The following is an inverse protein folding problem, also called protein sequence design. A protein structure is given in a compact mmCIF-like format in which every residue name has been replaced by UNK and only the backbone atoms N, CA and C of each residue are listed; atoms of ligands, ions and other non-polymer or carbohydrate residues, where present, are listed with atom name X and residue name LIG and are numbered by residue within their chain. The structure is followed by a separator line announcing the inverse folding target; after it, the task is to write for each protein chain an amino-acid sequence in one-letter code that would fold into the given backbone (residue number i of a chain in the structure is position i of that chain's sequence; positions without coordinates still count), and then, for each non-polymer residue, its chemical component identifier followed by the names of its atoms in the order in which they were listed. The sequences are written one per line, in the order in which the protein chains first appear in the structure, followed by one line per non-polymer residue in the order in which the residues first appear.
data_IF_206610736831
#
_entry.id   IF_206610736831
#
_cell.length_a   1.000
_cell.length_b   1.000
_cell.length_c   1.000
_cell.angle_alpha   90.00
_cell.angle_beta   90.00
_cell.angle_gamma   90.00
#
_symmetry.space_group_name_H-M   'P 1'
#
loop_
_entity.id
_entity.type
_entity.pdbx_description
1 polymer ?
#
# COMPACT_ATOMS: atom_id res chain seq x y z
N UNK A 1 6.88 -1.54 -39.17
CA UNK A 1 6.49 -2.87 -38.02
C UNK A 1 5.61 -3.93 -38.52
N UNK A 2 4.76 -3.76 -38.89
CA UNK A 2 3.57 -4.43 -39.02
C UNK A 2 4.29 -5.69 -40.58
N UNK A 3 4.10 -6.66 -40.26
CA UNK A 3 4.44 -7.69 -41.21
C UNK A 3 6.20 -8.20 -41.00
N UNK A 4 7.32 -7.55 -40.60
CA UNK A 4 8.28 -7.61 -40.43
C UNK A 4 8.76 -8.59 -39.03
N UNK A 5 9.92 -9.05 -39.11
CA UNK A 5 10.14 -10.08 -37.79
C UNK A 5 11.70 -9.53 -37.36
N UNK A 6 10.99 -9.73 -35.56
CA UNK A 6 12.02 -8.93 -34.86
C UNK A 6 12.66 -10.43 -33.91
N UNK A 7 13.88 -10.82 -34.54
CA UNK A 7 14.47 -12.41 -34.09
C UNK A 7 13.74 -13.39 -34.73
N UNK A 8 13.29 -13.83 -33.88
CA UNK A 8 12.13 -14.96 -34.30
C UNK A 8 10.48 -14.72 -34.48
N UNK A 9 10.55 -13.65 -33.51
CA UNK A 9 8.80 -12.88 -33.46
C UNK A 9 8.54 -12.39 -34.61
N UNK A 10 7.16 -12.84 -35.85
CA UNK A 10 6.71 -11.76 -36.60
C UNK A 10 5.83 -11.08 -36.18
N UNK A 11 5.60 -10.03 -36.30
CA UNK A 11 4.56 -8.93 -35.56
C UNK A 11 3.51 -9.37 -36.70
N UNK A 12 2.18 -9.30 -36.14
CA UNK A 12 0.92 -9.43 -37.29
C UNK A 12 0.07 -8.44 -36.67
N UNK A 13 -0.01 -7.65 -35.58
CA UNK A 13 -1.07 -6.56 -35.48
C UNK A 13 -0.36 -5.42 -34.58
N UNK A 14 -0.59 -4.12 -34.31
CA UNK A 14 -0.77 -3.18 -33.71
C UNK A 14 -1.64 -3.14 -32.29
N UNK A 15 -1.62 -3.46 -31.00
CA UNK A 15 -2.02 -3.88 -30.33
C UNK A 15 -2.76 -2.04 -29.05
N UNK A 16 -1.69 -1.34 -29.13
CA UNK A 16 -1.63 -0.37 -28.20
C UNK A 16 -0.42 0.79 -28.79
N UNK A 17 -0.29 1.88 -28.39
CA UNK A 17 0.29 2.91 -28.15
C UNK A 17 0.46 4.00 -26.77
N UNK A 18 1.00 3.93 -25.61
CA UNK A 18 1.23 4.49 -25.19
C UNK A 18 2.78 5.46 -24.32
N UNK A 19 2.91 5.83 -23.80
CA UNK A 19 3.71 6.57 -22.63
C UNK A 19 5.27 5.63 -22.72
N UNK A 20 4.41 4.05 -22.24
CA UNK A 20 5.88 3.14 -22.30
C UNK A 20 6.26 2.81 -23.46
N UNK A 21 5.92 3.00 -24.76
CA UNK A 21 6.33 2.35 -26.17
C UNK A 21 5.30 2.03 -26.96
N UNK A 22 5.45 1.23 -27.71
CA UNK A 22 4.04 0.74 -29.03
C UNK A 22 4.30 -0.69 -28.23
N UNK A 23 3.02 -1.14 -28.55
CA UNK A 23 2.77 -2.95 -28.25
C UNK A 23 1.78 -3.52 -29.26
N UNK A 24 3.20 -4.36 -29.75
CA UNK A 24 2.36 -5.15 -30.97
C UNK A 24 2.14 -6.80 -30.21
N UNK A 25 1.07 -7.56 -31.06
CA UNK A 25 0.85 -9.12 -31.58
C UNK A 25 1.77 -9.26 -32.50
N UNK A 26 2.72 -10.62 -32.18
CA UNK A 26 3.48 -11.39 -32.99
C UNK A 26 3.00 -12.51 -32.25
N UNK A 27 3.66 -13.73 -33.35
CA UNK A 27 3.29 -15.32 -33.43
C UNK A 27 5.01 -15.40 -32.91
N UNK A 28 5.10 -16.35 -32.27
CA UNK A 28 7.05 -16.89 -31.74
C UNK A 28 6.72 -18.05 -33.09
N UNK A 29 7.92 -17.98 -33.61
CA UNK A 29 7.80 -18.81 -34.88
C UNK A 29 8.97 -19.92 -34.03
N UNK A 30 9.30 -19.91 -33.16
CA UNK A 30 10.20 -21.42 -32.22
C UNK A 30 9.22 -21.90 -31.53
N UNK A 31 7.81 -21.48 -30.83
CA UNK A 31 7.35 -21.98 -30.24
C UNK A 31 5.68 -22.00 -30.09
N UNK A 32 5.77 -21.89 -31.59
CA UNK A 32 4.14 -21.75 -31.77
C UNK A 32 3.34 -21.03 -31.49
N UNK A 33 3.33 -20.04 -30.56
CA UNK A 33 2.84 -18.95 -29.73
C UNK A 33 2.50 -17.66 -30.27
N UNK A 34 1.13 -17.04 -29.48
CA UNK A 34 1.37 -15.55 -29.52
C UNK A 34 1.27 -15.30 -28.60
N UNK A 35 2.30 -13.83 -29.01
CA UNK A 35 2.74 -12.82 -27.55
C UNK A 35 2.81 -11.60 -28.09
N UNK A 36 2.63 -10.53 -27.02
CA UNK A 36 2.64 -9.55 -26.83
C UNK A 36 4.17 -9.17 -26.96
N UNK A 37 4.32 -8.08 -27.83
CA UNK A 37 5.89 -7.53 -28.15
C UNK A 37 5.91 -6.07 -27.73
N UNK A 38 6.41 -5.35 -26.17
CA UNK A 38 6.52 -4.07 -25.64
C UNK A 38 7.66 -3.86 -26.49
N UNK A 39 8.21 -2.63 -27.44
CA UNK A 39 8.77 -2.02 -28.09
C UNK A 39 9.39 -0.66 -26.97
N UNK A 40 10.56 -0.70 -26.54
CA UNK A 40 11.24 0.29 -25.19
C UNK A 40 10.99 1.38 -26.38
N UNK A 41 11.22 2.82 -25.36
CA UNK A 41 11.40 3.73 -26.10
C UNK A 41 13.02 4.53 -26.55
N UNK A 42 13.36 5.24 -27.81
CA UNK A 42 14.70 5.03 -28.07
C UNK A 42 15.80 5.91 -27.44
N UNK A 43 15.44 6.23 -26.06
CA UNK A 43 15.99 6.87 -24.72
C UNK A 43 16.29 6.09 -24.13
N UNK A 44 15.80 4.62 -24.11
CA UNK A 44 16.29 3.80 -22.76
C UNK A 44 17.32 2.67 -23.82
N UNK A 45 17.54 2.54 -24.77
CA UNK A 45 18.19 1.94 -25.75
C UNK A 45 20.06 2.64 -25.71
N UNK A 46 20.00 4.11 -25.62
CA UNK A 46 21.10 4.96 -25.74
C UNK A 46 21.66 5.25 -24.46
N UNK A 47 21.30 4.62 -23.04
CA UNK A 47 21.24 4.56 -21.97
C UNK A 47 21.87 3.12 -21.26
N UNK A 48 23.25 2.35 -21.23
CA UNK A 48 23.72 1.48 -20.63
C UNK A 48 23.03 0.85 -19.14
N UNK A 49 23.17 2.08 -18.98
CA UNK A 49 22.56 1.81 -16.88
C UNK A 49 21.18 1.57 -16.70
N UNK A 50 20.56 2.42 -17.57
CA UNK A 50 19.14 2.08 -17.30
C UNK A 50 18.25 1.14 -18.10
N UNK A 51 19.67 0.26 -19.19
CA UNK A 51 19.00 -0.65 -20.14
C UNK A 51 19.16 -1.99 -18.65
N UNK A 52 20.78 -1.77 -18.40
CA UNK A 52 21.63 -2.96 -17.55
C UNK A 52 20.05 -2.60 -15.75
N UNK A 53 19.62 -1.69 -15.40
CA UNK A 53 18.40 -1.74 -14.72
C UNK A 53 17.62 -2.19 -14.99
N UNK A 54 17.03 -2.14 -16.35
CA UNK A 54 15.97 -2.96 -16.46
C UNK A 54 16.22 -4.34 -16.73
N UNK A 55 16.82 -4.94 -17.40
CA UNK A 55 17.30 -6.14 -17.30
C UNK A 55 16.80 -6.93 -16.56
N UNK A 56 17.50 -6.12 -14.93
CA UNK A 56 17.47 -6.41 -13.30
C UNK A 56 16.21 -6.94 -13.50
N UNK A 57 15.57 -5.94 -13.44
CA UNK A 57 14.08 -6.03 -13.08
C UNK A 57 13.15 -6.69 -13.41
N UNK A 58 13.75 -7.05 -14.85
CA UNK A 58 12.67 -7.92 -15.72
C UNK A 58 13.34 -9.12 -15.72
N UNK A 59 14.06 -9.59 -15.19
CA UNK A 59 14.95 -10.86 -14.46
C UNK A 59 13.72 -10.99 -13.18
N UNK A 60 13.75 -10.30 -11.99
CA UNK A 60 12.84 -10.52 -11.24
C UNK A 60 11.79 -10.35 -11.29
N UNK A 61 11.20 -9.65 -12.56
CA UNK A 61 9.38 -9.56 -12.65
C UNK A 61 9.00 -10.65 -13.57
N UNK A 62 10.34 -11.53 -14.37
CA UNK A 62 9.88 -12.97 -14.83
C UNK A 62 9.71 -13.86 -14.28
N UNK A 63 10.32 -13.94 -12.47
CA UNK A 63 10.28 -14.96 -11.85
C UNK A 63 8.57 -15.06 -11.25
N UNK A 64 7.96 -14.15 -11.38
CA UNK A 64 6.33 -13.86 -11.02
C UNK A 64 5.48 -15.02 -11.82
N UNK A 65 5.61 -15.93 -11.79
CA UNK A 65 4.60 -16.92 -11.62
C UNK A 65 3.36 -16.81 -11.18
N UNK A 66 1.95 -16.15 -11.57
CA UNK A 66 0.71 -16.29 -10.92
C UNK A 66 -0.52 -16.32 -11.78
N UNK A 67 -1.36 -16.69 -11.31
CA UNK A 67 -2.78 -16.82 -12.42
C UNK A 67 -3.42 -15.17 -13.04
N UNK A 68 -3.14 -14.06 -11.61
CA UNK A 68 -3.48 -12.93 -11.90
C UNK A 68 -2.21 -11.94 -12.32
N UNK A 69 -1.39 -12.55 -12.70
CA UNK A 69 -0.28 -11.55 -13.49
C UNK A 69 -0.02 -11.83 -14.54
N UNK A 70 0.24 -10.48 -15.73
CA UNK A 70 0.65 -11.17 -16.84
C UNK A 70 2.12 -11.50 -17.21
N UNK A 71 2.87 -12.73 -18.19
CA UNK A 71 3.66 -12.89 -17.83
C UNK A 71 5.11 -12.18 -18.18
N UNK A 72 6.36 -12.24 -18.18
CA UNK A 72 7.20 -11.27 -18.84
C UNK A 72 8.02 -12.75 -19.48
N UNK A 73 7.74 -13.03 -20.90
CA UNK A 73 8.52 -14.64 -21.36
C UNK A 73 10.00 -14.39 -21.97
N UNK A 74 10.20 -12.72 -21.75
CA UNK A 74 11.96 -12.11 -21.80
C UNK A 74 12.24 -10.96 -22.32
N UNK A 75 13.35 -10.85 -22.16
CA UNK A 75 13.45 -9.51 -22.80
C UNK A 75 14.87 -9.24 -24.03
N UNK A 76 14.71 -8.89 -25.22
CA UNK A 76 15.71 -9.03 -26.23
C UNK A 76 15.76 -8.00 -26.74
N UNK A 77 16.67 -7.90 -27.49
CA UNK A 77 17.12 -6.55 -28.54
C UNK A 77 17.49 -7.32 -30.23
N UNK A 78 16.88 -6.37 -30.77
CA UNK A 78 17.35 -6.15 -32.13
C UNK A 78 17.63 -5.45 -33.28
N UNK A 79 18.86 -4.99 -33.32
CA UNK A 79 19.72 -3.62 -33.87
C UNK A 79 19.65 -3.01 -32.98
N UNK A 80 19.92 -3.36 -31.50
CA UNK A 80 20.11 -2.09 -30.50
C UNK A 80 18.91 -1.45 -30.01
N UNK A 81 17.81 -1.96 -30.36
CA UNK A 81 16.32 -1.82 -30.13
C UNK A 81 15.71 -2.99 -29.12
N UNK A 82 15.52 -2.41 -27.96
CA UNK A 82 15.20 -3.43 -26.52
C UNK A 82 13.73 -3.84 -27.07
N UNK A 83 13.54 -4.71 -26.42
CA UNK A 83 11.83 -5.19 -26.55
C UNK A 83 11.62 -5.80 -25.50
N UNK A 84 10.65 -5.75 -24.62
CA UNK A 84 9.97 -7.03 -23.69
C UNK A 84 9.24 -7.46 -24.41
N UNK A 85 9.30 -9.19 -24.50
CA UNK A 85 7.95 -10.70 -24.74
C UNK A 85 7.02 -10.50 -23.33
N UNK A 86 6.07 -10.57 -23.75
CA UNK A 86 5.03 -10.75 -22.82
C UNK A 86 4.22 -12.42 -23.14
N UNK A 87 3.70 -12.31 -22.45
CA UNK A 87 1.92 -12.95 -22.64
C UNK A 87 0.56 -12.24 -23.00
N UNK A 88 0.66 -12.74 -24.07
CA UNK A 88 -0.44 -11.93 -25.15
C UNK A 88 -2.06 -12.14 -24.28
N UNK A 89 -2.74 -11.40 -23.56
CA UNK A 89 -3.74 -11.68 -22.83
C UNK A 89 -4.67 -11.58 -23.42
N UNK A 90 -5.86 -12.35 -24.00
CA UNK A 90 -6.92 -12.14 -24.87
C UNK A 90 -8.07 -11.42 -23.47
N UNK A 91 -8.96 -10.63 -24.13
CA UNK A 91 -10.28 -9.67 -23.33
C UNK A 91 -10.16 -8.48 -23.93
N UNK A 92 -11.14 -7.68 -22.61
CA UNK A 92 -11.12 -6.76 -22.84
C UNK A 92 -10.05 -6.04 -21.64
N UNK A 93 -9.72 -4.44 -21.21
CA UNK A 93 -9.22 -4.05 -20.29
C UNK A 93 -10.04 -3.47 -19.35
N UNK A 94 -9.67 -3.09 -17.98
CA UNK A 94 -10.69 -2.74 -17.24
C UNK A 94 -11.31 -1.04 -17.37
N UNK A 95 -10.48 -0.53 -17.93
CA UNK A 95 -11.19 0.73 -18.36
C UNK A 95 -12.39 0.86 -19.68
N UNK A 96 -11.41 0.00 -20.40
CA UNK A 96 -12.74 -0.38 -21.83
C UNK A 96 -14.23 -1.03 -21.08
N UNK A 97 -14.27 -1.55 -20.33
CA UNK A 97 -15.24 -2.39 -19.12
C UNK A 97 -16.04 -1.06 -18.28
N UNK A 98 -15.54 -0.22 -17.81
CA UNK A 98 -15.91 0.85 -17.21
C UNK A 98 -16.54 2.02 -17.90
N UNK A 99 -16.02 1.90 -19.40
CA UNK A 99 -16.39 3.03 -20.01
C UNK A 99 -17.90 2.89 -20.44
N UNK A 100 -18.55 1.50 -20.31
CA UNK A 100 -19.89 0.98 -20.69
C UNK A 100 -20.75 1.64 -19.09
N UNK A 101 -20.15 1.40 -17.79
CA UNK A 101 -20.87 2.18 -16.54
C UNK A 101 -20.37 1.47 -14.92
N UNK A 102 -21.03 1.48 -14.45
CA UNK A 102 -20.51 1.21 -13.21
C UNK A 102 -20.21 -0.71 -13.18
N UNK A 103 -19.80 -1.31 -12.20
CA UNK A 103 -19.49 -2.75 -12.27
C UNK A 103 -20.38 -3.33 -11.25
N UNK A 104 -21.44 -3.97 -11.44
CA UNK A 104 -22.31 -4.85 -10.34
C UNK A 104 -21.29 -5.09 -9.28
N UNK A 105 -21.92 -5.07 -7.94
CA UNK A 105 -21.32 -5.49 -6.89
C UNK A 105 -20.54 -6.86 -6.73
N UNK A 106 -21.06 -7.62 -7.39
CA UNK A 106 -20.07 -8.95 -6.99
C UNK A 106 -19.34 -9.12 -7.79
N UNK A 107 -19.69 -9.04 -9.29
CA UNK A 107 -18.28 -8.63 -10.07
C UNK A 107 -17.27 -7.93 -9.80
N UNK A 108 -17.46 -6.44 -9.29
CA UNK A 108 -16.32 -5.65 -8.94
C UNK A 108 -15.61 -6.18 -7.29
N UNK A 109 -16.37 -6.76 -7.18
CA UNK A 109 -15.66 -7.71 -5.74
C UNK A 109 -14.81 -8.68 -6.11
N UNK A 110 -15.10 -9.66 -7.09
CA UNK A 110 -14.48 -10.68 -7.60
C UNK A 110 -12.99 -10.26 -8.58
N UNK A 111 -13.18 -8.98 -9.05
CA UNK A 111 -12.29 -8.61 -9.89
C UNK A 111 -10.99 -7.95 -8.72
N UNK A 112 -11.54 -7.18 -7.99
CA UNK A 112 -10.73 -6.70 -6.36
C UNK A 112 -10.07 -7.45 -5.77
N UNK A 113 -10.34 -8.45 -5.61
CA UNK A 113 -9.48 -10.05 -5.02
C UNK A 113 -8.93 -10.51 -5.85
N UNK A 114 -9.28 -10.39 -7.47
CA UNK A 114 -8.04 -11.31 -7.84
C UNK A 114 -6.87 -10.07 -8.32
N UNK A 115 -6.84 -8.75 -8.28
CA UNK A 115 -6.39 -7.90 -8.28
C UNK A 115 -5.44 -8.22 -7.20
N UNK A 116 -5.81 -7.98 -5.67
CA UNK A 116 -5.25 -8.10 -4.57
C UNK A 116 -4.19 -9.27 -4.55
N UNK A 117 -5.02 -10.56 -5.37
CA UNK A 117 -3.80 -11.38 -5.21
C UNK A 117 -2.73 -11.60 -5.87
N UNK A 118 -2.71 -10.63 -6.79
CA UNK A 118 -1.66 -10.70 -8.18
C UNK A 118 -0.84 -9.53 -7.44
N UNK A 119 -1.02 -8.72 -6.19
CA UNK A 119 -0.42 -7.33 -6.10
C UNK A 119 0.26 -8.23 -4.68
N UNK A 120 -0.36 -9.02 -3.83
CA UNK A 120 -0.03 -9.52 -2.59
C UNK A 120 1.39 -10.40 -3.02
N UNK A 121 1.49 -11.61 -4.29
CA UNK A 121 2.18 -11.80 -4.32
C UNK A 121 3.52 -11.44 -5.28
N UNK A 122 3.21 -10.42 -5.82
CA UNK A 122 4.43 -9.49 -6.61
C UNK A 122 5.18 -8.70 -5.49
N UNK A 123 4.25 -8.08 -3.97
CA UNK A 123 4.69 -7.72 -2.93
C UNK A 123 5.43 -8.27 -1.79
N UNK A 124 5.16 -9.84 -2.00
CA UNK A 124 5.91 -10.66 -1.44
C UNK A 124 6.94 -11.42 -1.68
N UNK A 125 7.82 -10.50 -2.83
CA UNK A 125 8.87 -10.97 -3.74
C UNK A 125 9.50 -9.17 -4.18
N UNK A 126 9.05 -8.58 -2.72
CA UNK A 126 9.51 -6.97 -3.22
C UNK A 126 9.38 -6.61 -3.93
N UNK A 127 8.87 -6.66 -4.96
CA UNK A 127 8.12 -6.15 -6.55
C UNK A 127 6.74 -5.04 -6.05
N UNK A 128 6.88 -3.77 -6.05
CA UNK A 128 5.35 -2.48 -6.22
C UNK A 128 5.28 -2.04 -7.59
N UNK A 129 4.04 -2.29 -8.12
CA UNK A 129 3.81 -2.38 -9.10
C UNK A 129 3.50 -0.52 -9.90
N UNK A 130 3.60 -0.01 -8.86
CA UNK A 130 3.32 1.86 -9.03
C UNK A 130 2.53 2.30 -10.14
N UNK A 131 2.10 2.04 -11.11
CA UNK A 131 1.43 1.81 -12.11
C UNK A 131 -0.49 2.00 -12.44
N UNK A 132 -0.81 0.68 -11.00
CA UNK A 132 -1.82 0.19 -11.53
C UNK A 132 -3.12 1.67 -11.46
N UNK A 133 -3.82 1.23 -12.73
CA UNK A 133 -4.87 1.84 -13.17
C UNK A 133 -5.93 0.71 -14.19
N UNK A 134 -6.81 1.40 -14.16
CA UNK A 134 -7.40 -0.19 -15.14
C UNK A 134 -7.68 -0.02 -16.55
N UNK A 135 -6.38 0.24 -17.31
CA UNK A 135 -5.54 -0.05 -18.20
C UNK A 135 -4.79 -0.73 -18.36
N UNK A 136 -4.22 -0.85 -16.98
CA UNK A 136 -2.79 -1.89 -16.71
C UNK A 136 -3.80 -3.13 -15.94
N UNK A 137 -5.30 -3.54 -15.98
CA UNK A 137 -6.27 -4.90 -15.58
C UNK A 137 -7.10 -5.37 -16.86
N UNK A 138 -6.61 -6.32 -17.12
CA UNK A 138 -7.00 -7.19 -18.34
C UNK A 138 -8.50 -8.08 -17.92
N UNK A 139 -9.55 -7.83 -18.11
CA UNK A 139 -10.47 -8.86 -17.89
C UNK A 139 -10.81 -10.27 -19.11
N UNK A 140 -10.20 -11.04 -18.80
CA UNK A 140 -10.26 -12.48 -20.01
C UNK A 140 -11.51 -12.68 -20.34
N UNK A 141 -11.73 -13.34 -20.96
CA UNK A 141 -13.33 -13.97 -21.41
C UNK A 141 -13.99 -15.26 -20.69
N UNK A 142 -12.93 -16.02 -19.70
CA UNK A 142 -13.27 -16.79 -19.02
C UNK A 142 -13.63 -16.43 -17.37
N UNK A 143 -13.27 -14.99 -16.64
CA UNK A 143 -14.03 -14.31 -15.74
C UNK A 143 -12.17 -13.70 -14.94
N UNK A 144 -10.99 -14.28 -15.37
CA UNK A 144 -9.87 -13.84 -15.11
C UNK A 144 -9.61 -12.68 -15.14
N UNK A 145 -8.84 -12.11 -13.82
CA UNK A 145 -8.20 -10.89 -14.23
C UNK A 145 -6.65 -10.96 -14.31
N UNK A 146 -5.99 -10.27 -15.04
CA UNK A 146 -4.25 -10.24 -15.43
C UNK A 146 -4.08 -8.93 -15.18
N UNK A 147 -3.31 -8.62 -14.04
CA UNK A 147 -2.84 -6.96 -14.12
C UNK A 147 -1.65 -7.26 -14.69
N UNK A 148 -0.96 -6.26 -15.29
CA UNK A 148 0.19 -5.99 -16.28
C UNK A 148 1.18 -5.13 -16.03
N UNK A 149 1.80 -4.84 -16.99
CA UNK A 149 3.08 -4.00 -16.71
C UNK A 149 3.91 -3.37 -15.03
N UNK A 150 3.67 -4.36 -14.32
CA UNK A 150 4.33 -4.93 -12.65
C UNK A 150 6.10 -4.19 -12.97
N UNK A 151 6.24 -2.86 -12.49
CA UNK A 151 7.32 -2.30 -11.86
C UNK A 151 8.20 -1.38 -13.21
N UNK A 152 7.42 -1.47 -14.28
CA UNK A 152 8.75 -1.05 -15.23
C UNK A 152 8.49 0.39 -15.32
N UNK A 153 8.09 0.96 -14.44
CA UNK A 153 8.13 2.43 -14.72
C UNK A 153 8.76 3.11 -13.61
N UNK A 154 9.95 2.46 -12.52
CA UNK A 154 10.95 2.53 -11.85
C UNK A 154 12.33 2.15 -12.73
N UNK A 155 12.72 1.67 -13.87
CA UNK A 155 13.45 1.57 -14.56
C UNK A 155 13.83 2.72 -15.70
N UNK A 156 12.62 3.82 -15.40
CA UNK A 156 12.45 5.24 -16.21
C UNK A 156 12.56 5.99 -15.12
N UNK A 157 12.37 5.72 -14.45
CA UNK A 157 12.34 7.18 -12.91
C UNK A 157 13.67 7.64 -12.49
N UNK A 158 15.10 6.21 -12.74
CA UNK A 158 16.43 6.16 -12.08
C UNK A 158 16.16 6.85 -10.76
N UNK A 159 17.32 6.90 -10.31
CA UNK A 159 17.53 7.03 -8.49
C UNK A 159 17.16 9.03 -8.26
N UNK A 160 16.79 9.84 -9.25
CA UNK A 160 16.43 10.88 -9.04
C UNK A 160 15.02 11.02 -7.98
N UNK A 161 14.13 10.36 -7.77
CA UNK A 161 13.68 9.69 -6.36
C UNK A 161 14.20 10.39 -5.05
N UNK A 162 15.18 10.05 -5.20
CA UNK A 162 16.22 9.63 -3.71
C UNK A 162 16.59 11.38 -3.71
N UNK A 163 16.65 12.51 -4.26
CA UNK A 163 17.08 13.82 -4.27
C UNK A 163 16.11 14.44 -3.70
N UNK A 164 16.34 15.32 -3.05
CA UNK A 164 15.35 16.09 -2.07
C UNK A 164 15.09 17.58 -2.47
N UNK A 165 14.93 17.62 -3.87
CA UNK A 165 14.96 19.03 -4.12
C UNK A 165 14.51 18.70 -5.80
N UNK A 166 13.16 19.15 -6.08
CA UNK A 166 12.91 19.26 -7.90
C UNK A 166 11.79 19.80 -7.96
N UNK A 167 11.58 21.01 -8.45
CA UNK A 167 10.37 21.39 -8.66
C UNK A 167 9.73 20.79 -9.84
N UNK A 168 8.08 20.34 -9.01
CA UNK A 168 7.12 19.22 -9.69
C UNK A 168 7.39 19.54 -11.03
N UNK A 169 7.56 20.51 -11.58
CA UNK A 169 7.72 20.88 -13.43
C UNK A 169 8.99 19.88 -13.86
N UNK A 170 10.02 19.57 -13.32
CA UNK A 170 10.77 19.10 -13.88
C UNK A 170 10.97 17.63 -13.33
N UNK A 171 9.59 17.21 -12.84
CA UNK A 171 10.05 15.73 -12.62
C UNK A 171 9.79 14.71 -14.06
N UNK A 172 10.81 13.91 -14.21
CA UNK A 172 11.13 13.20 -15.53
C UNK A 172 9.97 12.85 -16.35
N UNK A 173 8.85 11.99 -15.50
CA UNK A 173 8.13 11.57 -16.23
C UNK A 173 6.60 12.65 -16.24
N UNK A 174 6.83 13.77 -15.92
CA UNK A 174 5.93 15.10 -16.33
C UNK A 174 6.15 15.91 -17.78
N UNK A 175 7.94 16.35 -17.61
CA UNK A 175 8.47 16.97 -18.53
C UNK A 175 8.52 16.28 -19.89
N UNK A 176 8.81 14.75 -20.04
CA UNK A 176 9.17 14.14 -21.19
C UNK A 176 7.87 14.10 -21.78
N UNK A 177 6.46 14.17 -21.29
CA UNK A 177 5.14 14.00 -21.91
C UNK A 177 4.65 15.16 -22.20
N UNK A 178 5.11 16.44 -22.85
CA UNK A 178 5.06 17.26 -23.89
C UNK A 178 4.07 16.75 -25.00
N UNK A 179 3.81 15.37 -25.71
CA UNK A 179 2.68 15.08 -26.66
C UNK A 179 1.52 14.62 -26.46
N UNK A 180 1.23 13.57 -25.31
CA UNK A 180 0.35 12.86 -25.17
C UNK A 180 -0.62 13.77 -24.33
N UNK A 181 -1.05 14.46 -24.00
CA UNK A 181 -2.03 15.39 -22.51
C UNK A 181 -3.06 14.13 -22.29
N UNK A 182 -3.52 13.27 -23.06
CA UNK A 182 -4.50 12.42 -22.52
C UNK A 182 -4.38 11.48 -21.88
N UNK A 183 -3.03 10.53 -21.96
CA UNK A 183 -2.15 9.81 -21.48
C UNK A 183 -1.73 9.87 -19.92
N UNK A 184 -1.66 11.33 -19.51
CA UNK A 184 -1.14 11.43 -18.98
C UNK A 184 -1.94 11.78 -17.75
N UNK A 185 -3.06 12.73 -18.32
CA UNK A 185 -3.78 12.97 -17.08
C UNK A 185 -4.31 11.96 -16.43
N UNK A 186 -5.07 10.87 -17.64
CA UNK A 186 -5.52 9.66 -17.37
C UNK A 186 -4.73 8.98 -15.84
N UNK A 187 -3.37 8.88 -16.04
CA UNK A 187 -2.26 8.10 -14.97
C UNK A 187 -2.71 8.99 -13.82
N UNK A 188 -2.24 10.03 -13.92
CA UNK A 188 -2.10 11.21 -12.18
C UNK A 188 -3.31 10.97 -11.62
N UNK A 189 -4.59 10.29 -11.82
CA UNK A 189 -5.70 10.13 -11.31
C UNK A 189 -5.35 8.91 -9.99
N UNK A 190 -5.01 8.03 -10.54
CA UNK A 190 -4.41 6.91 -9.57
C UNK A 190 -3.10 6.79 -8.74
N UNK A 191 -2.39 8.17 -8.83
CA UNK A 191 -1.40 8.44 -8.26
C UNK A 191 -1.33 8.16 -6.28
N UNK A 192 -0.52 7.92 -5.64
CA UNK A 192 -0.33 8.08 -4.55
C UNK A 192 -0.45 9.76 -4.16
N UNK A 193 -0.37 9.95 -2.85
CA UNK A 193 -0.32 11.31 -2.26
C UNK A 193 1.50 11.39 -2.18
N UNK A 194 2.28 10.91 -1.60
CA UNK A 194 3.39 10.17 -1.68
C UNK A 194 4.55 9.94 -3.24
N UNK A 195 3.30 9.28 -4.35
CA UNK A 195 4.00 9.70 -5.86
C UNK A 195 3.93 11.32 -5.90
N UNK A 196 2.49 11.86 -6.11
CA UNK A 196 2.02 13.02 -6.52
C UNK A 196 3.18 14.20 -5.96
N UNK A 197 3.90 13.67 -4.46
CA UNK A 197 4.80 14.60 -3.82
C UNK A 197 6.53 14.38 -4.44
N UNK A 198 6.33 13.29 -5.11
CA UNK A 198 8.20 12.94 -5.58
C UNK A 198 8.84 12.20 -4.22
N UNK A 199 8.15 11.79 -3.27
CA UNK A 199 8.29 10.75 -2.39
C UNK A 199 9.18 9.55 -2.55
N UNK A 200 9.70 8.84 -1.51
CA UNK A 200 10.18 7.49 -1.89
C UNK A 200 8.60 6.53 -1.43
N UNK A 201 7.99 5.80 -2.60
CA UNK A 201 6.93 4.79 -2.22
C UNK A 201 7.20 3.28 -2.07
N UNK A 202 6.66 2.31 -1.11
CA UNK A 202 6.54 1.79 -0.68
C UNK A 202 4.81 0.58 -0.99
N UNK A 203 5.20 -0.26 -0.76
CA UNK A 203 3.91 -1.44 -1.73
C UNK A 203 2.52 -0.54 -1.10
N UNK A 204 2.17 0.22 -0.08
CA UNK A 204 1.36 1.16 0.15
C UNK A 204 0.78 1.87 -1.06
N UNK A 205 1.78 2.12 -1.70
CA UNK A 205 1.03 2.92 -2.93
C UNK A 205 0.45 2.01 -3.78
N UNK A 206 0.52 0.67 -3.94
CA UNK A 206 -0.46 0.32 -4.69
C UNK A 206 -1.73 -0.24 -3.86
N UNK A 207 -1.94 0.27 -2.65
CA UNK A 207 -3.25 0.17 -1.81
C UNK A 207 -3.38 1.13 -1.65
N UNK A 208 -3.62 2.71 -2.07
CA UNK A 208 -3.92 4.17 -2.85
C UNK A 208 -4.61 3.22 -3.74
N UNK A 209 -3.65 2.95 -5.25
CA UNK A 209 -4.29 2.90 -6.67
C UNK A 209 -5.64 1.58 -6.35
N UNK A 210 -5.40 0.51 -6.06
CA UNK A 210 -6.57 -0.56 -6.04
C UNK A 210 -7.50 0.20 -5.15
N UNK A 211 -7.35 1.20 -3.95
CA UNK A 211 -8.53 1.49 -3.73
C UNK A 211 -9.42 2.41 -4.72
N UNK A 212 -8.87 3.43 -5.00
CA UNK A 212 -9.05 4.22 -6.48
C UNK A 212 -9.45 3.54 -7.08
N UNK A 213 -8.93 2.39 -7.87
CA UNK A 213 -9.65 1.41 -8.53
C UNK A 213 -10.98 0.54 -8.27
N UNK A 214 -11.06 0.50 -7.28
CA UNK A 214 -12.20 -0.22 -6.54
C UNK A 214 -13.04 0.95 -6.56
N UNK A 215 -13.02 2.16 -6.21
CA UNK A 215 -14.38 3.18 -5.67
C UNK A 215 -14.94 3.19 -7.17
N UNK A 216 -13.53 3.58 -8.57
CA UNK A 216 -13.87 3.35 -9.89
C UNK A 216 -14.42 2.36 -10.45
N UNK A 217 -14.68 1.06 -9.81
CA UNK A 217 -15.78 -0.02 -10.44
C UNK A 217 -17.14 0.00 -9.98
N UNK A 218 -17.03 0.65 -8.63
CA UNK A 218 -18.16 0.71 -7.73
C UNK A 218 -19.59 1.77 -8.43
N UNK A 219 -18.49 2.85 -8.45
CA UNK A 219 -19.08 3.89 -8.96
C UNK A 219 -19.34 4.53 -10.39
N UNK A 220 -18.73 3.73 -11.30
CA UNK A 220 -18.30 4.26 -12.42
C UNK A 220 -18.13 5.51 -12.96
N UNK A 221 -17.56 6.25 -11.97
CA UNK A 221 -16.80 7.51 -11.45
C UNK A 221 -15.57 7.46 -11.22
N UNK A 222 -14.53 8.62 -11.88
CA UNK A 222 -13.18 8.77 -11.32
C UNK A 222 -13.56 9.24 -10.03
N UNK A 223 -12.41 9.36 -8.91
CA UNK A 223 -12.51 9.59 -7.67
C UNK A 223 -11.57 11.30 -7.94
N UNK A 224 -10.92 10.87 -8.96
CA UNK A 224 -10.06 12.10 -8.85
C UNK A 224 -9.93 12.67 -9.78
N UNK A 225 -10.18 14.57 -10.53
CA UNK A 225 -10.75 14.62 -11.78
C UNK A 225 -9.98 16.32 -11.50
N UNK A 226 -9.60 16.63 -13.28
CA UNK A 226 -8.77 17.92 -13.18
C UNK A 226 -8.96 18.28 -14.56
N UNK A 227 -8.87 19.39 -14.65
CA UNK A 227 -8.69 19.84 -16.15
C UNK A 227 -7.15 19.89 -16.98
N UNK A 228 -6.19 19.64 -16.13
CA UNK A 228 -4.92 19.74 -16.00
C UNK A 228 -4.73 18.19 -15.65
N UNK A 229 -3.33 17.85 -15.50
CA UNK A 229 -2.45 17.20 -14.92
C UNK A 229 -2.37 17.82 -13.03
N UNK A 230 -2.20 18.70 -13.19
CA UNK A 230 -1.58 19.59 -12.08
C UNK A 230 -3.02 19.72 -11.07
N UNK A 231 -4.03 19.64 -11.74
CA UNK A 231 -5.30 20.00 -10.37
C UNK A 231 -5.81 18.25 -10.17
N UNK A 232 -5.38 17.68 -10.96
CA UNK A 232 -5.68 16.12 -10.57
C UNK A 232 -4.60 15.78 -9.81
N UNK A 233 -3.47 16.13 -9.76
CA UNK A 233 -2.03 15.71 -8.31
C UNK A 233 -2.83 16.54 -6.87
N UNK A 234 -3.58 18.00 -7.36
CA UNK A 234 -4.13 18.63 -6.55
C UNK A 234 -5.00 18.31 -5.72
N UNK A 235 -5.93 17.38 -6.65
CA UNK A 235 -7.28 16.73 -6.25
C UNK A 235 -6.74 15.56 -5.35
N UNK A 236 -5.75 14.77 -5.56
CA UNK A 236 -5.25 13.48 -5.03
C UNK A 236 -4.58 14.00 -3.64
N UNK A 237 -3.90 15.03 -3.61
CA UNK A 237 -3.01 16.00 -2.21
C UNK A 237 -4.23 16.06 -1.57
N UNK A 238 -5.67 17.18 -1.84
CA UNK A 238 -6.13 17.68 -1.18
C UNK A 238 -8.01 17.09 -0.98
N UNK A 239 -8.03 16.79 -1.76
CA UNK A 239 -9.55 16.79 -2.46
C UNK A 239 -10.28 15.70 -1.16
N UNK A 240 -11.27 15.54 -0.66
CA UNK A 240 -11.20 13.90 0.39
C UNK A 240 -12.59 13.22 -0.64
N UNK A 241 -12.44 11.96 -0.91
CA UNK A 241 -13.58 11.51 -1.40
C UNK A 241 -14.88 11.28 -1.00
N UNK A 242 -15.82 11.56 -2.35
CA UNK A 242 -17.07 11.88 -2.04
C UNK A 242 -17.96 10.50 -1.88
N UNK A 243 -18.22 9.90 -0.48
CA UNK A 243 -18.24 8.78 -0.02
C UNK A 243 -19.66 8.36 -0.23
N UNK A 244 -20.49 9.47 -0.44
CA UNK A 244 -22.04 9.60 -0.94
C UNK A 244 -21.87 8.97 -2.33
N UNK A 245 -21.34 9.15 -2.80
CA UNK A 245 -21.09 8.54 -4.37
C UNK A 245 -21.30 6.61 -4.13
N UNK A 246 -20.86 6.53 -3.06
CA UNK A 246 -20.94 5.12 -3.16
C UNK A 246 -22.27 4.08 -3.40
N UNK A 247 -22.91 3.54 -3.87
CA UNK A 247 -24.07 2.54 -3.43
C UNK A 247 -24.51 1.98 -2.48
N UNK A 248 -25.47 1.80 -2.03
CA UNK A 248 -26.10 1.65 -0.43
C UNK A 248 -25.86 0.26 -0.27
N UNK A 249 -26.14 -0.40 -1.61
CA UNK A 249 -25.89 -1.97 -1.50
C UNK A 249 -24.37 -2.29 -1.20
N UNK A 250 -23.29 -1.46 -1.35
CA UNK A 250 -21.99 -1.72 -0.87
C UNK A 250 -22.07 -2.16 1.12
N UNK A 251 -21.06 -2.89 1.22
CA UNK A 251 -21.03 -3.34 2.20
C UNK A 251 -20.15 -2.75 3.20
N UNK A 252 -20.96 -2.70 4.41
CA UNK A 252 -19.63 -1.95 5.57
C UNK A 252 -18.44 -2.00 5.31
N UNK A 253 -18.12 -3.33 5.23
CA UNK A 253 -16.70 -3.56 5.25
C UNK A 253 -16.14 -3.40 4.17
N UNK A 254 -16.55 -3.17 2.89
CA UNK A 254 -15.79 -3.05 1.48
C UNK A 254 -15.51 -1.18 1.37
N UNK A 255 -16.46 -0.51 2.72
CA UNK A 255 -16.67 0.50 2.74
C UNK A 255 -15.43 1.12 3.79
N UNK A 256 -15.44 0.41 4.87
CA UNK A 256 -14.40 0.35 5.73
C UNK A 256 -12.78 0.10 4.78
N UNK A 257 -12.72 -0.84 4.10
CA UNK A 257 -11.65 -1.21 3.03
C UNK A 257 -11.14 0.05 2.40
N UNK A 258 -12.02 0.44 1.72
CA UNK A 258 -12.14 1.95 1.04
C UNK A 258 -11.12 2.97 1.56
N UNK A 259 -11.90 3.05 3.07
CA UNK A 259 -11.20 4.47 3.74
C UNK A 259 -10.19 4.14 4.23
N UNK A 260 -9.40 2.49 4.58
CA UNK A 260 -8.07 2.02 4.75
C UNK A 260 -7.34 2.52 3.89
N UNK A 261 -7.76 2.20 2.30
CA UNK A 261 -7.20 2.27 1.44
C UNK A 261 -6.81 3.35 0.88
N UNK A 262 -7.83 4.56 1.21
CA UNK A 262 -7.44 5.75 0.37
C UNK A 262 -7.36 6.99 2.02
N UNK A 263 -6.50 6.24 2.89
CA UNK A 263 -5.89 7.35 3.84
C UNK A 263 -4.76 8.11 3.16
N UNK A 264 -4.08 9.11 3.26
CA UNK A 264 -3.69 9.72 2.59
C UNK A 264 -1.94 9.53 3.25
N UNK A 265 -2.30 9.82 4.82
CA UNK A 265 -1.02 9.15 5.22
C UNK A 265 -0.50 7.51 5.19
N UNK A 266 0.55 7.42 4.49
CA UNK A 266 0.78 5.85 4.19
C UNK A 266 1.16 4.97 5.90
N UNK A 267 1.59 5.85 6.78
CA UNK A 267 1.42 5.34 8.37
C UNK A 267 0.32 4.58 8.52
N UNK A 268 -1.02 5.06 8.27
CA UNK A 268 -1.85 5.24 8.85
C UNK A 268 -2.97 4.46 7.78
N UNK A 269 -2.49 4.08 6.33
CA UNK A 269 -3.38 3.39 5.22
C UNK A 269 -2.89 1.96 5.45
N UNK A 270 -4.18 0.88 5.29
CA UNK A 270 -3.49 -0.53 5.14
C UNK A 270 -2.37 -1.09 4.89
N UNK A 271 -1.27 -1.66 5.61
CA UNK A 271 -0.36 -1.66 5.17
C UNK A 271 -0.20 -3.22 4.75
N UNK A 272 -1.13 -3.80 4.48
CA UNK A 272 -0.79 -5.34 3.42
C UNK A 272 -1.95 -5.10 3.04
N UNK A 273 -2.01 -5.82 1.43
CA UNK A 273 -3.24 -5.79 -0.12
C UNK A 273 -3.63 -7.17 1.05
N UNK A 274 -3.03 -7.87 1.52
CA UNK A 274 -3.83 -9.23 2.14
C UNK A 274 -4.80 -9.37 2.95
N UNK A 275 -4.75 -7.89 4.03
CA UNK A 275 -5.70 -7.49 4.74
C UNK A 275 -6.94 -7.30 3.66
N UNK A 276 -6.83 -6.86 2.50
CA UNK A 276 -8.48 -6.69 1.60
C UNK A 276 -8.94 -7.95 1.33
N UNK A 277 -8.33 -9.08 1.48
CA UNK A 277 -8.98 -10.23 0.84
C UNK A 277 -10.34 -10.46 2.79
N UNK A 278 -9.67 -10.45 2.96
CA UNK A 278 -11.10 -10.95 4.40
C UNK A 278 -12.19 -9.23 4.07
N UNK A 279 -11.78 -7.95 4.02
CA UNK A 279 -12.86 -7.28 3.60
C UNK A 279 -13.96 -7.52 3.01
N UNK A 280 -13.37 -8.16 1.71
CA UNK A 280 -13.91 -8.58 0.06
C UNK A 280 -14.72 -9.59 0.15
N UNK A 281 -14.02 -10.14 0.98
CA UNK A 281 -15.17 -11.68 1.20
C UNK A 281 -16.40 -11.51 2.43
N UNK A 282 -16.15 -10.50 2.94
CA UNK A 282 -17.03 -10.41 4.26
C UNK A 282 -18.16 -9.55 3.60
N UNK A 283 -19.33 -10.30 2.48
CA UNK A 283 -20.40 -10.06 2.31
C UNK A 283 -21.33 -9.34 2.96
N UNK A 284 -21.37 -9.22 4.11
CA UNK A 284 -22.14 -8.83 5.15
C UNK A 284 -23.29 -9.81 5.81
N UNK A 285 -22.46 -10.84 5.81
CA UNK A 285 -23.19 -12.24 7.24
C UNK A 285 -22.45 -11.67 8.48
N UNK A 286 -21.95 -10.50 8.38
CA UNK A 286 -21.78 -10.01 10.01
C UNK A 286 -21.57 -8.65 10.15
N UNK A 287 -22.94 -8.24 9.68
CA UNK A 287 -23.87 -7.06 10.25
C UNK A 287 -25.06 -7.62 10.73
N UNK A 288 -25.42 -8.84 11.56
CA UNK A 288 -25.77 -8.96 12.74
C UNK A 288 -24.58 -8.10 13.52
N UNK A 289 -24.93 -6.86 13.88
CA UNK A 289 -24.34 -6.12 14.82
C UNK A 289 -25.08 -7.21 15.77
N UNK A 290 -24.40 -7.40 16.84
CA UNK A 290 -25.21 -8.20 18.72
C UNK A 290 -26.03 -6.90 18.71
N UNK A 291 -26.94 -6.47 18.00
CA UNK A 291 -28.13 -5.52 18.56
C UNK A 291 -28.08 -5.91 19.98
N UNK A 292 -27.89 -5.61 21.11
CA UNK A 292 -28.61 -6.16 21.91
C UNK A 292 -29.71 -6.46 21.90
N UNK A 293 -29.98 -7.82 21.90
CA UNK A 293 -31.44 -8.20 21.68
C UNK A 293 -31.67 -7.60 22.89
N UNK A 294 -33.00 -6.42 22.70
CA UNK A 294 -33.59 -5.93 23.51
C UNK A 294 -33.92 -6.33 24.55
N UNK A 295 -33.41 -6.70 25.66
CA UNK A 295 -33.28 -7.95 26.67
C UNK A 295 -34.40 -7.82 27.19
N UNK A 296 -35.18 -9.24 26.87
CA UNK A 296 -36.20 -9.19 27.76
C UNK A 296 -36.18 -8.38 28.86
N UNK A 297 -36.77 -7.45 29.62
CA UNK A 297 -36.99 -6.49 30.72
C UNK A 297 -36.28 -8.11 32.08
N UNK A 298 -35.21 -8.10 32.91
CA UNK A 298 -34.84 -8.68 33.75
C UNK A 298 -36.32 -8.74 34.65
N UNK A 299 -36.98 -9.91 34.72
CA UNK A 299 -37.85 -9.89 35.98
C UNK A 299 -37.40 -9.36 36.84
N UNK A 300 -38.18 -8.55 38.16
CA UNK A 300 -37.62 -7.93 38.95
C UNK A 300 -37.00 -8.87 40.28
N UNK A 301 -37.51 -10.48 40.18
CA UNK A 301 -37.10 -11.39 40.80
C UNK A 301 -35.62 -11.89 40.33
N UNK A 302 -34.90 -11.94 39.16
CA UNK A 302 -34.04 -11.93 38.41
C UNK A 302 -32.75 -11.00 39.00
N UNK A 303 -33.10 -10.01 39.02
CA UNK A 303 -32.27 -8.73 39.91
C UNK A 303 -32.33 -8.67 41.23
N UNK A 304 -33.07 -9.11 41.41
CA UNK A 304 -33.40 -9.69 43.22
C UNK A 304 -32.51 -10.66 43.37
N UNK A 305 -32.40 -11.95 42.95
CA UNK A 305 -31.90 -12.91 42.89
C UNK A 305 -30.21 -12.30 42.86
N UNK A 306 -30.05 -11.73 41.61
CA UNK A 306 -28.29 -11.69 41.43
C UNK A 306 -28.06 -10.08 42.15
N UNK A 307 -28.68 -8.95 43.12
CA UNK A 307 -28.46 -8.60 44.02
C UNK A 307 -27.95 -9.46 45.62
N UNK A 308 -29.05 -10.05 45.60
CA UNK A 308 -29.23 -11.22 47.06
C UNK A 308 -27.70 -11.92 46.97
N UNK A 309 -27.07 -12.57 45.56
CA UNK A 309 -25.72 -13.95 45.55
C UNK A 309 -24.67 -12.37 45.45
N UNK A 310 -24.55 -11.11 44.91
CA UNK A 310 -23.66 -10.45 44.95
C UNK A 310 -23.41 -9.24 46.50
N UNK A 311 -24.58 -9.33 47.53
CA UNK A 311 -24.25 -9.15 48.91
C UNK A 311 -23.55 -10.37 49.42
N UNK A 312 -23.89 -11.18 49.35
CA UNK A 312 -23.66 -12.52 49.90
C UNK A 312 -22.51 -13.02 49.72
N UNK A 313 -21.80 -12.74 48.45
CA UNK A 313 -20.63 -12.39 47.99
C UNK A 313 -19.80 -11.25 48.32
N UNK A 314 -20.12 -10.01 48.92
CA UNK A 314 -19.80 -9.56 49.78
C UNK A 314 -19.42 -9.49 50.97
N UNK A 315 -20.55 -10.03 51.75
CA UNK A 315 -20.12 -10.51 53.37
C UNK A 315 -19.38 -11.62 53.10
N UNK A 316 -19.12 -12.35 52.35
CA UNK A 316 -18.16 -13.50 52.48
C UNK A 316 -16.48 -13.00 52.26
N UNK A 317 -16.56 -12.39 51.22
CA UNK A 317 -15.39 -11.56 50.95
C UNK A 317 -14.97 -10.75 52.02
N UNK A 318 -16.05 -9.92 52.56
CA UNK A 318 -15.56 -8.89 54.07
C UNK A 318 -14.94 -9.80 54.72
N UNK A 319 -16.13 -10.92 55.34
CA UNK A 319 -14.82 -11.51 56.71
C UNK A 319 -14.01 -12.45 56.45
N UNK A 320 -13.40 -12.38 54.87
CA UNK A 320 -12.01 -12.93 54.34
C UNK A 320 -11.00 -11.87 54.68
N UNK A 321 -11.59 -10.65 54.21
CA UNK A 321 -9.77 -9.61 54.54
C UNK A 321 -9.19 -9.65 55.62
N UNK A 322 -8.19 -10.53 55.81
CA UNK A 322 -7.24 -11.04 56.28
C UNK A 322 -6.44 -9.37 56.27
N UNK A 323 -6.30 -9.10 57.74
CA UNK A 323 -5.54 -8.08 57.81
C UNK A 323 -4.18 -8.39 57.88
N UNK A 324 -3.95 -7.37 56.85
CA UNK A 324 -2.59 -7.31 55.68
C UNK A 324 -2.10 -6.91 56.97
N UNK A 325 -0.60 -7.62 57.51
CA UNK A 325 0.60 -6.79 58.30
C UNK A 325 0.72 -5.64 57.84
N UNK A 326 0.91 -4.29 59.00
CA UNK A 326 1.54 -3.27 58.88
C UNK A 326 2.77 -3.01 57.63
N UNK A 327 2.87 -2.73 56.67
CA UNK A 327 4.08 -2.63 55.76
C UNK A 327 5.12 -2.30 56.67
N UNK A 328 6.18 -3.39 56.65
CA UNK A 328 7.60 -3.09 57.06
C UNK A 328 8.37 -1.16 57.54
N UNK A 329 8.35 -0.84 59.09
CA UNK A 329 9.01 0.28 59.03
C UNK A 329 10.18 0.25 57.85
N UNK A 330 10.81 1.02 57.54
CA UNK A 330 11.89 1.51 57.12
C UNK A 330 12.81 1.01 57.86
N UNK A 331 13.71 0.47 57.48
CA UNK A 331 15.10 0.48 57.95
C UNK A 331 16.12 1.84 57.65
N UNK A 332 16.24 2.23 59.02
CA UNK A 332 17.40 3.20 58.90
C UNK A 332 18.77 2.79 58.60
N UNK A 333 19.31 2.84 57.30
CA UNK A 333 20.41 2.28 56.64
C UNK A 333 21.27 3.82 57.31
N UNK A 334 22.30 3.48 58.02
CA UNK A 334 23.53 3.90 58.86
C UNK A 334 24.55 3.26 57.84
N UNK A 335 25.32 4.50 57.20
CA UNK A 335 26.89 3.83 56.34
C UNK A 335 27.59 5.30 56.79
N UNK A 336 28.78 5.14 56.74
CA UNK A 336 29.79 6.10 57.04
C UNK A 336 30.56 6.17 55.37
N UNK A 337 30.83 7.12 54.97
CA UNK A 337 31.33 7.67 53.79
C UNK A 337 32.95 7.80 54.20
N UNK A 338 34.00 7.19 53.83
CA UNK A 338 35.33 7.44 54.38
C UNK A 338 35.52 8.85 52.97
N UNK A 339 36.30 9.91 53.64
CA UNK A 339 36.71 10.75 52.94
C UNK A 339 38.00 10.35 53.00
N UNK A 340 38.50 11.15 51.95
CA UNK A 340 40.55 10.74 51.19
C UNK A 340 40.58 11.48 52.61
N UNK A 341 42.07 10.68 52.55
CA UNK A 341 42.71 11.75 53.83
C UNK A 341 43.50 12.89 53.29
N UNK A 342 43.55 13.99 54.14
CA UNK A 342 43.51 15.17 53.59
C UNK A 342 42.18 16.43 53.40
N UNK A 343 40.94 15.51 53.49
CA UNK A 343 39.52 16.39 53.05
C UNK A 343 38.82 16.26 53.92
N UNK A 344 38.48 17.25 54.19
CA UNK A 344 36.66 18.19 55.27
C UNK A 344 36.04 18.58 54.05
N UNK A 345 34.68 18.10 54.95
CA UNK A 345 33.55 18.14 54.31
C UNK A 345 33.03 19.48 54.16
N UNK A 346 33.03 20.60 53.32
CA UNK A 346 32.24 22.03 53.22
C UNK A 346 31.06 21.68 53.63
N UNK A 347 30.48 22.66 54.72
CA UNK A 347 28.99 22.37 55.57
C UNK A 347 27.70 22.59 54.33
N UNK A 348 27.16 21.87 54.14
CA UNK A 348 25.67 22.19 53.70
C UNK A 348 25.03 22.12 52.30
N UNK A 349 26.54 20.74 51.78
CA UNK A 349 26.19 20.28 49.86
C UNK A 349 25.66 18.70 50.19
N UNK A 350 24.76 17.72 50.84
CA UNK A 350 24.45 16.74 50.91
C UNK A 350 23.35 16.48 49.95
N UNK A 351 23.23 15.98 48.47
CA UNK A 351 22.12 15.60 47.81
C UNK A 351 22.03 14.39 47.33
N UNK A 352 20.61 13.93 47.48
CA UNK A 352 20.37 12.06 47.07
C UNK A 352 19.55 12.31 45.69
N UNK A 353 19.99 11.40 44.46
CA UNK A 353 19.24 11.36 43.39
C UNK A 353 17.52 11.28 43.92
N UNK A 354 16.80 11.44 43.34
CA UNK A 354 15.78 10.74 43.19
C UNK A 354 15.30 9.28 43.33
N UNK A 355 16.12 8.63 42.84
CA UNK A 355 16.29 7.26 43.12
C UNK A 355 16.69 6.43 43.82
N UNK A 356 17.17 7.15 44.77
CA UNK A 356 17.95 7.33 46.08
C UNK A 356 19.48 6.25 46.00
N UNK A 357 19.71 6.19 44.75
CA UNK A 357 20.99 5.43 44.43
C UNK A 357 22.70 6.21 44.47
N UNK A 358 22.32 7.37 44.19
CA UNK A 358 23.85 8.20 44.10
C UNK A 358 23.23 9.06 44.78
N UNK A 359 24.39 9.61 45.57
CA UNK A 359 24.91 10.53 46.65
C UNK A 359 25.65 11.35 46.60
N UNK A 360 25.66 12.80 45.77
CA UNK A 360 26.81 13.61 46.06
C UNK A 360 27.12 14.89 47.19
N UNK A 361 27.73 15.35 47.23
CA UNK A 361 28.78 16.09 48.28
C UNK A 361 29.71 16.92 47.80
N UNK A 362 30.22 17.60 48.92
CA UNK A 362 31.22 18.30 48.19
C UNK A 362 32.37 18.33 49.37
N UNK A 363 33.54 17.99 49.25
CA UNK A 363 34.49 18.12 49.62
C UNK A 363 35.78 18.82 49.55
N UNK A 364 36.70 19.56 50.46
CA UNK A 364 37.86 20.75 49.97
C UNK A 364 38.48 19.56 50.36
N UNK A 365 40.00 20.02 49.82
CA UNK A 365 41.23 19.31 49.91
C UNK A 365 41.68 20.47 51.11
N UNK A 366 43.30 20.56 52.03
CA UNK A 366 43.74 20.97 52.56
C UNK A 366 44.65 21.70 51.33
N UNK A 367 44.89 21.48 50.08
CA UNK A 367 45.45 22.39 48.74
C UNK A 367 45.00 23.82 48.81
N UNK A 368 43.58 24.03 49.14
CA UNK A 368 42.59 25.26 48.80
C UNK A 368 41.63 24.61 47.54
#
# INVERSE_FOLDING_TARGET
VIGTTLSHYRVTAKLGAGGMGQVYRASDQKLGREVAIKMLPPEMAGDPERLARLRREAQVLASLNHPNIGAIHGLEDVDAKPFLVLELVEGEDLSQRLSRGPIPLDEALEIASQIADALEAAHEKGIVHRDLKPSNVKLTPDGKVKVLDFGLAKARAGDAAAAPSADLSQSPTLAQAGTQTGVILGTAAYMSPEQARGRPVDKRTDIWAFGVVLFEMLTGKRLFTGETVSDVLAAVLTREPEWDRLPSTVPPSVRRLLRRSLERDPRRRLRDIADARLDLSDRGAGDEMVRPKPGGRPSWLTAAALAAIATALGIVAGTRVVREPPPPRPELLRFQIPLPEGSSLVGGGLSLSPDGRTLAFTARDESG
#
